data_IF_465927620948
#
_entry.id   IF_465927620948
#
_cell.length_a   1.000
_cell.length_b   1.000
_cell.length_c   1.000
_cell.angle_alpha   90.00
_cell.angle_beta   90.00
_cell.angle_gamma   90.00
#
_symmetry.space_group_name_H-M   'P 1'
#
loop_
_entity.id
_entity.type
_entity.pdbx_description
1 polymer ?
#
# COMPACT_ATOMS: atom_id res chain seq x y z
N UNK A 1 31.67 -20.75 0.50
CA UNK A 1 31.03 -21.18 1.30
C UNK A 1 29.61 -21.63 0.82
N UNK A 2 29.04 -22.92 1.19
CA UNK A 2 28.34 -23.68 0.80
C UNK A 2 27.00 -23.40 1.07
N UNK A 3 26.27 -23.04 0.94
CA UNK A 3 24.84 -21.62 1.02
C UNK A 3 23.74 -22.89 1.24
N UNK A 4 23.62 -23.80 2.48
CA UNK A 4 22.74 -25.21 2.60
C UNK A 4 21.64 -24.49 2.33
N UNK A 5 20.78 -25.69 1.66
CA UNK A 5 19.60 -25.83 1.74
C UNK A 5 18.50 -24.95 2.85
N UNK A 6 18.86 -25.47 4.03
CA UNK A 6 18.15 -25.07 5.45
C UNK A 6 17.83 -23.51 5.12
N UNK A 7 19.09 -23.00 5.11
CA UNK A 7 19.10 -21.46 5.04
C UNK A 7 18.15 -20.84 4.20
N UNK A 8 18.35 -21.30 2.71
CA UNK A 8 17.59 -21.30 1.98
C UNK A 8 15.83 -21.39 2.30
N UNK A 9 15.09 -22.35 3.04
CA UNK A 9 14.02 -22.50 3.69
C UNK A 9 13.42 -21.58 4.98
N UNK A 10 14.70 -21.19 5.56
CA UNK A 10 14.68 -20.05 6.60
C UNK A 10 14.32 -18.77 5.90
N UNK A 11 15.34 -18.13 4.83
CA UNK A 11 14.68 -17.15 4.65
C UNK A 11 13.59 -17.18 3.53
N UNK A 12 13.00 -18.21 3.04
CA UNK A 12 11.61 -18.27 2.27
C UNK A 12 10.54 -18.58 3.56
N UNK A 13 10.83 -19.38 4.76
CA UNK A 13 9.44 -19.20 5.65
C UNK A 13 9.48 -17.83 6.18
N UNK A 14 10.62 -17.10 6.46
CA UNK A 14 10.51 -15.39 7.21
C UNK A 14 8.93 -15.13 6.15
N UNK A 15 9.56 -15.44 4.44
CA UNK A 15 8.37 -14.96 3.56
C UNK A 15 7.01 -15.37 3.97
N UNK A 16 6.67 -16.61 4.74
CA UNK A 16 5.41 -16.80 4.99
C UNK A 16 4.78 -15.95 6.26
N UNK A 17 5.10 -15.46 6.88
CA UNK A 17 5.02 -13.93 7.62
C UNK A 17 5.01 -13.10 7.06
N UNK A 18 5.34 -12.53 5.87
CA UNK A 18 4.70 -11.19 5.15
C UNK A 18 3.44 -11.74 4.02
N UNK A 19 3.30 -13.58 4.00
CA UNK A 19 1.54 -13.38 3.42
C UNK A 19 0.54 -12.90 4.09
N UNK A 20 0.57 -13.08 5.68
CA UNK A 20 -0.35 -12.95 6.62
C UNK A 20 -0.61 -11.39 6.51
N UNK A 21 0.57 -10.66 6.53
CA UNK A 21 0.23 -8.41 6.33
C UNK A 21 -0.22 -8.28 5.07
N UNK A 22 -0.09 -9.05 4.19
CA UNK A 22 -0.14 -8.31 3.01
C UNK A 22 -1.94 -8.55 2.76
N UNK A 23 -2.49 -9.97 3.06
CA UNK A 23 -4.11 -10.46 3.45
C UNK A 23 -4.31 -9.98 4.30
N UNK A 24 -4.41 -9.49 5.31
CA UNK A 24 -5.07 -8.17 6.15
C UNK A 24 -5.92 -6.93 5.37
N UNK A 25 -4.99 -6.62 4.29
CA UNK A 25 -5.52 -5.33 3.53
C UNK A 25 -5.60 -5.54 2.47
N UNK A 26 -5.89 -6.59 2.02
CA UNK A 26 -6.94 -7.25 0.56
C UNK A 26 -8.29 -7.35 0.50
N UNK A 27 -8.91 -7.25 1.70
CA UNK A 27 -10.52 -7.06 1.82
C UNK A 27 -10.67 -5.56 0.29
N UNK A 28 -10.32 -6.04 -0.22
CA UNK A 28 -11.14 -5.33 -1.55
C UNK A 28 -12.15 -4.77 -1.02
N UNK A 29 -12.64 -4.05 -0.56
CA UNK A 29 -14.16 -3.71 -0.60
C UNK A 29 -14.39 -2.79 -1.60
N UNK A 30 -15.16 -3.35 -2.75
CA UNK A 30 -15.46 -3.28 -4.25
C UNK A 30 -15.88 -1.65 -3.98
N UNK A 31 -15.31 -0.62 -4.99
CA UNK A 31 -15.62 0.82 -5.68
C UNK A 31 -14.81 1.41 -5.58
N UNK A 32 -13.23 1.36 -6.01
CA UNK A 32 -12.51 2.56 -6.52
C UNK A 32 -11.01 1.75 -6.99
N UNK A 33 -10.44 2.07 -7.86
CA UNK A 33 -9.14 1.31 -8.04
C UNK A 33 -8.34 2.00 -7.59
N UNK A 34 -8.04 1.02 -6.47
CA UNK A 34 -6.28 1.54 -5.77
C UNK A 34 -5.45 1.41 -5.98
N UNK A 35 -4.50 2.26 -6.19
CA UNK A 35 -3.20 2.58 -6.65
C UNK A 35 -2.55 2.29 -5.37
N UNK A 36 -1.33 1.44 -5.36
CA UNK A 36 -0.34 0.95 -4.89
C UNK A 36 0.93 1.36 -5.44
N UNK A 37 1.47 2.22 -3.89
CA UNK A 37 2.93 2.85 -4.35
C UNK A 37 4.00 1.82 -3.60
N UNK A 38 4.73 1.58 -4.34
CA UNK A 38 5.91 0.54 -4.24
C UNK A 38 7.45 1.35 -3.87
N UNK A 39 8.23 1.66 -3.09
CA UNK A 39 9.64 2.02 -3.47
C UNK A 39 10.33 0.94 -3.42
N UNK A 40 11.01 1.04 -4.92
CA UNK A 40 11.52 0.06 -5.21
C UNK A 40 12.73 -0.50 -5.09
N UNK A 41 13.88 0.79 -3.87
CA UNK A 41 14.47 -0.02 -3.28
C UNK A 41 14.72 -0.57 -2.11
N UNK A 42 13.42 -1.24 -1.84
CA UNK A 42 12.96 -1.74 -0.75
C UNK A 42 13.31 -2.83 -0.96
N UNK A 43 14.08 -3.79 0.13
CA UNK A 43 14.26 -5.43 -0.01
C UNK A 43 12.98 -6.42 -0.14
N UNK A 44 12.89 -6.79 -1.66
CA UNK A 44 11.53 -7.41 -1.76
C UNK A 44 10.36 -7.02 -2.65
N UNK A 45 11.10 -5.27 -2.92
CA UNK A 45 9.83 -4.88 -3.59
C UNK A 45 9.19 -5.74 -5.04
N UNK A 46 10.72 -5.90 -5.98
CA UNK A 46 9.97 -6.95 -6.93
C UNK A 46 8.81 -7.95 -6.61
N UNK A 47 8.44 -8.65 -5.23
CA UNK A 47 7.74 -10.11 -4.88
C UNK A 47 6.64 -8.90 -4.73
N UNK A 48 6.24 -7.92 -3.70
CA UNK A 48 5.47 -7.15 -3.72
C UNK A 48 4.68 -6.67 -4.51
N UNK A 49 5.64 -6.47 -5.91
CA UNK A 49 4.39 -5.45 -7.00
C UNK A 49 4.14 -6.74 -8.07
N UNK A 50 4.92 -7.92 -8.36
CA UNK A 50 4.23 -9.16 -8.22
C UNK A 50 2.79 -10.21 -8.07
N UNK A 51 3.09 -9.96 -6.41
CA UNK A 51 1.99 -9.99 -5.75
C UNK A 51 0.80 -8.79 -6.23
N UNK A 52 1.13 -7.57 -5.69
CA UNK A 52 0.34 -6.71 -5.93
C UNK A 52 -0.70 -6.93 -8.01
N UNK A 53 -0.04 -7.00 -8.40
CA UNK A 53 -0.16 -7.51 -9.68
C UNK A 53 -1.30 -8.45 -9.98
N UNK A 54 -1.03 -9.08 -9.27
CA UNK A 54 -1.32 -10.89 -9.24
C UNK A 54 -3.27 -10.84 -8.48
N UNK A 55 -2.96 -9.56 -7.70
CA UNK A 55 -4.60 -9.06 -6.94
C UNK A 55 -5.11 -7.73 -7.84
N UNK A 56 -4.63 -7.27 -8.98
CA UNK A 56 -5.73 -6.66 -9.94
C UNK A 56 -5.28 -4.96 -9.54
N UNK A 57 -3.88 -5.05 -8.59
CA UNK A 57 -3.80 -3.69 -8.17
C UNK A 57 -2.85 -2.81 -9.65
N UNK A 58 -3.20 -1.40 -9.89
CA UNK A 58 -2.63 -0.72 -10.25
C UNK A 58 -1.42 -0.21 -9.49
N UNK A 59 -0.14 -0.48 -9.59
CA UNK A 59 1.39 -0.07 -9.10
C UNK A 59 1.62 0.54 -9.94
N UNK A 60 2.07 2.11 -9.26
CA UNK A 60 3.03 3.17 -9.35
C UNK A 60 4.04 3.26 -8.56
N UNK A 61 5.76 2.97 -9.23
CA UNK A 61 7.07 2.81 -8.66
C UNK A 61 7.30 3.61 -7.93
N UNK A 62 7.89 4.02 -6.76
CA UNK A 62 8.27 5.55 -5.87
C UNK A 62 9.73 5.14 -6.70
N UNK A 63 10.14 5.88 -7.58
CA UNK A 63 11.65 6.24 -8.15
C UNK A 63 11.97 7.67 -7.77
N UNK A 64 12.83 8.44 -6.92
CA UNK A 64 13.10 9.85 -6.72
C UNK A 64 11.88 10.37 -5.77
N UNK A 65 11.66 11.24 -6.31
CA UNK A 65 10.39 12.67 -5.37
C UNK A 65 9.38 11.97 -4.83
N UNK A 66 8.83 11.50 -3.74
CA UNK A 66 7.71 11.26 -3.22
C UNK A 66 6.92 12.55 -3.82
N UNK A 67 6.99 13.86 -3.83
CA UNK A 67 6.37 14.97 -3.95
C UNK A 67 5.91 15.47 -5.10
N UNK A 68 6.75 15.12 -6.08
CA UNK A 68 6.91 14.99 -7.66
C UNK A 68 5.53 13.50 -7.93
N UNK A 69 5.88 12.54 -7.21
CA UNK A 69 4.95 11.19 -7.73
C UNK A 69 3.57 11.77 -7.30
N UNK A 70 3.50 12.42 -6.09
CA UNK A 70 2.14 13.29 -5.63
C UNK A 70 1.22 13.88 -6.26
N UNK A 71 1.81 15.06 -7.01
CA UNK A 71 1.22 16.15 -8.03
C UNK A 71 1.11 15.09 -9.21
N UNK A 72 1.97 14.92 -9.78
CA UNK A 72 2.10 13.80 -11.46
C UNK A 72 0.56 13.08 -11.24
N UNK A 73 0.91 11.76 -10.00
CA UNK A 73 -0.19 10.60 -10.06
C UNK A 73 -1.14 10.23 -9.37
N UNK A 74 -0.84 10.73 -8.16
CA UNK A 74 -1.04 10.38 -7.02
C UNK A 74 -2.77 11.25 -6.45
N UNK A 75 -2.53 13.02 -7.30
CA UNK A 75 -3.39 13.87 -6.01
C UNK A 75 -4.47 13.75 -6.55
N UNK A 76 -4.73 13.00 -7.63
CA UNK A 76 -6.60 12.59 -7.80
C UNK A 76 -7.33 11.13 -7.40
N UNK A 77 -6.26 10.53 -6.81
CA UNK A 77 -6.67 9.02 -6.83
C UNK A 77 -7.51 9.59 -5.23
N UNK A 78 -8.52 8.50 -5.25
CA UNK A 78 -9.83 8.38 -4.21
C UNK A 78 -8.97 7.35 -2.66
N UNK A 79 -8.28 6.41 -3.22
CA UNK A 79 -7.41 5.66 -2.36
C UNK A 79 -6.56 5.00 -2.70
N UNK A 80 -4.94 5.07 -2.34
CA UNK A 80 -3.80 4.94 -2.25
C UNK A 80 -3.41 4.21 -1.06
N UNK A 81 -2.35 3.01 -1.36
CA UNK A 81 -1.84 2.43 -0.30
C UNK A 81 -0.13 2.49 -0.61
N UNK A 82 0.13 2.14 -0.09
CA UNK A 82 1.77 1.67 -0.40
C UNK A 82 2.61 1.38 0.75
N UNK A 83 3.68 0.99 0.16
CA UNK A 83 5.06 0.11 1.46
C UNK A 83 6.20 1.58 0.50
N UNK A 84 6.74 2.24 1.82
CA UNK A 84 7.74 3.12 1.67
C UNK A 84 8.69 3.27 2.61
N UNK A 85 9.65 3.73 2.54
CA UNK A 85 10.93 4.16 3.32
C UNK A 85 9.83 5.18 4.29
N UNK A 86 10.18 5.44 5.66
CA UNK A 86 9.69 6.29 6.72
C UNK A 86 9.61 7.77 5.94
N UNK A 87 10.64 8.07 5.41
CA UNK A 87 10.55 9.49 5.38
C UNK A 87 9.66 9.96 3.73
N UNK A 88 9.57 9.00 2.68
CA UNK A 88 8.77 9.09 1.47
C UNK A 88 6.86 8.99 2.55
N UNK A 89 7.15 7.92 3.35
CA UNK A 89 5.74 7.81 3.89
C UNK A 89 5.35 9.09 4.52
N UNK A 90 5.86 9.75 5.06
CA UNK A 90 5.96 10.61 6.05
C UNK A 90 5.58 11.98 5.41
N UNK A 91 5.78 12.06 3.65
CA UNK A 91 5.77 13.09 2.73
C UNK A 91 3.98 12.97 1.75
N UNK A 92 3.92 11.55 1.38
CA UNK A 92 2.68 11.12 1.22
C UNK A 92 1.95 10.93 1.68
N UNK A 93 1.96 10.91 3.07
CA UNK A 93 1.11 11.02 3.87
C UNK A 93 0.56 12.17 4.78
N UNK A 94 0.96 13.15 4.54
CA UNK A 94 0.98 14.70 5.26
C UNK A 94 0.35 15.07 3.85
N UNK A 95 0.94 15.39 2.59
CA UNK A 95 0.15 15.56 1.22
C UNK A 95 -1.32 14.89 1.45
N UNK A 96 -1.35 13.75 1.20
CA UNK A 96 -2.99 13.41 1.53
C UNK A 96 -3.50 13.86 2.66
N UNK A 97 -3.41 14.01 3.78
CA UNK A 97 -4.05 14.79 5.16
C UNK A 97 -4.27 16.53 4.50
N UNK A 98 -3.53 16.72 4.29
CA UNK A 98 -3.76 18.44 3.43
C UNK A 98 -4.91 18.06 2.72
N UNK A 99 -5.02 17.08 1.46
CA UNK A 99 -6.16 16.99 0.51
C UNK A 99 -7.13 16.51 1.30
N UNK A 100 -7.15 16.07 2.77
CA UNK A 100 -8.62 15.96 3.07
C UNK A 100 -8.94 14.15 3.21
N UNK A 101 -7.66 13.30 2.86
CA UNK A 101 -7.65 11.95 3.05
C UNK A 101 -7.68 11.30 4.55
N UNK A 102 -7.90 10.07 4.51
CA UNK A 102 -7.70 9.86 6.03
C UNK A 102 -6.34 9.23 5.66
N UNK A 103 -5.34 8.93 6.90
CA UNK A 103 -3.87 8.61 7.14
C UNK A 103 -4.52 7.44 7.66
N UNK A 104 -3.71 6.04 7.41
CA UNK A 104 -3.61 5.02 8.23
C UNK A 104 -2.01 4.62 8.08
N UNK A 105 -1.31 4.51 8.87
CA UNK A 105 0.15 4.31 8.84
C UNK A 105 0.53 2.99 9.75
N UNK A 106 1.28 2.31 9.14
CA UNK A 106 1.63 1.04 10.43
C UNK A 106 3.50 0.33 9.99
N UNK A 107 4.05 0.09 10.86
CA UNK A 107 5.69 0.16 10.89
C UNK A 107 5.81 -1.41 10.23
N UNK A 108 6.52 -1.56 9.03
CA UNK A 108 6.83 -3.06 8.36
C UNK A 108 8.69 -3.46 8.62
N UNK A 109 8.73 -4.50 8.03
CA UNK A 109 9.88 -4.93 7.85
C UNK A 109 11.47 -3.77 7.25
N UNK A 110 11.88 -3.51 8.26
CA UNK A 110 13.25 -3.63 7.17
C UNK A 110 12.99 -1.69 7.44
N UNK A 111 12.29 -1.63 8.58
CA UNK A 111 12.09 0.49 8.60
C UNK A 111 11.50 1.06 7.54
N UNK A 112 10.58 0.30 6.65
CA UNK A 112 9.80 0.47 5.82
C UNK A 112 8.41 0.36 6.68
N UNK A 113 7.62 1.39 6.03
CA UNK A 113 5.97 1.88 6.00
C UNK A 113 5.49 1.58 5.11
N UNK A 114 4.29 0.90 5.79
CA UNK A 114 3.05 0.63 5.25
C UNK A 114 2.11 1.74 5.65
N UNK A 115 1.47 2.36 4.58
CA UNK A 115 0.62 3.49 4.65
C UNK A 115 -0.96 2.76 3.61
N UNK A 116 -1.62 3.82 4.28
CA UNK A 116 -3.40 4.09 3.30
C UNK A 116 -4.00 5.47 3.49
N UNK A 117 -4.61 6.19 2.51
CA UNK A 117 -5.01 6.92 2.22
C UNK A 117 -6.25 6.84 1.08
N UNK A 118 -7.44 7.20 2.40
CA UNK A 118 -8.41 7.24 1.50
C UNK A 118 -9.28 8.18 1.80
N UNK A 119 -10.33 9.11 0.72
CA UNK A 119 -10.97 10.13 0.82
C UNK A 119 -12.28 9.58 1.59
N UNK A 120 -12.38 10.62 2.45
CA UNK A 120 -13.68 10.64 3.03
C UNK A 120 -14.94 10.05 2.25
N UNK A 121 -15.03 10.28 0.78
CA UNK A 121 -16.13 10.26 0.24
C UNK A 121 -16.41 9.12 -0.46
N UNK A 122 -15.45 8.23 -0.40
CA UNK A 122 -14.91 6.67 -0.27
C UNK A 122 -15.57 6.17 0.37
N UNK A 123 -16.29 5.93 1.65
CA UNK A 123 -16.69 5.53 2.75
C UNK A 123 -18.16 5.11 2.93
N UNK A 124 -19.00 6.56 1.64
CA UNK A 124 -20.22 6.42 2.12
C UNK A 124 -21.27 6.35 0.89
N UNK A 125 -21.37 5.11 0.98
CA UNK A 125 -22.24 4.66 -0.13
C UNK A 125 -23.01 3.56 0.05
N UNK A 126 -23.30 3.43 1.61
CA UNK A 126 -24.61 2.99 1.91
C UNK A 126 -25.95 3.41 2.14
N UNK A 127 -26.62 3.76 0.95
CA UNK A 127 -28.41 3.99 0.83
C UNK A 127 -28.73 3.11 2.06
N UNK A 128 -29.16 3.62 2.70
CA UNK A 128 -30.59 3.17 3.58
C UNK A 128 -31.51 3.81 2.85
N UNK A 129 -32.06 3.08 2.15
CA UNK A 129 -33.68 3.23 1.68
C UNK A 129 -34.33 2.49 2.31
N UNK A 130 -35.50 2.65 2.96
CA UNK A 130 -36.43 1.75 4.03
C UNK A 130 -37.35 3.44 5.12
N UNK A 131 -37.67 3.75 4.05
CA UNK A 131 -39.50 3.93 3.98
C UNK A 131 -40.04 3.85 5.41
N UNK A 132 -40.08 5.55 5.66
CA UNK A 132 -41.67 5.58 6.27
C UNK A 132 -43.07 5.05 5.49
N UNK A 133 -43.60 4.32 6.52
CA UNK A 133 -45.20 4.10 6.41
C UNK A 133 -45.14 2.84 7.72
#
# INVERSE_FOLDING_TARGET
MTTTRRAFLIATGASGLLLSAFAGATTLRAGSPRIWVIDEDLPGSAALVQRALVHGARIEPLCGDAGWLWFERLSRARAIAGVTRGADAFVLTQLGAQNGMRVTQRMWLGGAVRWMLESAESAGFVTRSGSLE
#
